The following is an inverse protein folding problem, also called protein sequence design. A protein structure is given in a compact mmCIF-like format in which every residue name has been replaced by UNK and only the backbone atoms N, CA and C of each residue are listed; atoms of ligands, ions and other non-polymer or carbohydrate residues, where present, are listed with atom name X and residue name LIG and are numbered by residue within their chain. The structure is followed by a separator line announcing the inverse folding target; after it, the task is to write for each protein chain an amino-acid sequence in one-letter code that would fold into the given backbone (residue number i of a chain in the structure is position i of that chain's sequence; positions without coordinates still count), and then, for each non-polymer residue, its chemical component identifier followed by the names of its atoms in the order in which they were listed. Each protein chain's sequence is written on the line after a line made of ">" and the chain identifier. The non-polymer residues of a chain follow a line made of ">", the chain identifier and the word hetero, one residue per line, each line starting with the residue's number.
data_IF_103414426499
#
_entry.id   IF_103414426499
#
_cell.length_a   1.000
_cell.length_b   1.000
_cell.length_c   1.000
_cell.angle_alpha   90.00
_cell.angle_beta   90.00
_cell.angle_gamma   90.00
#
_symmetry.space_group_name_H-M   'P 1'
#
loop_
_entity.id
_entity.type
_entity.pdbx_description
1 polymer ?
#
# COMPACT_ATOMS: atom_id res chain seq x y z
N UNK A 1 -25.96 -47.76 -1.00
CA UNK A 1 -26.96 -46.62 -0.44
C UNK A 1 -26.53 -45.78 1.06
N UNK A 2 -25.50 -45.03 1.63
CA UNK A 2 -25.06 -43.52 0.92
C UNK A 2 -23.99 -42.82 0.89
N UNK A 3 -23.73 -41.82 0.59
CA UNK A 3 -22.46 -40.65 0.22
C UNK A 3 -22.34 -40.49 2.01
N UNK A 4 -21.03 -40.71 2.24
CA UNK A 4 -20.15 -39.84 3.07
C UNK A 4 -19.61 -39.15 2.43
N UNK A 5 -19.71 -37.55 2.19
CA UNK A 5 -19.01 -36.76 1.43
C UNK A 5 -18.24 -35.85 2.32
N UNK A 6 -17.14 -36.60 2.90
CA UNK A 6 -15.94 -35.54 3.55
C UNK A 6 -15.56 -34.01 2.52
N UNK A 7 -15.80 -33.39 3.09
CA UNK A 7 -15.44 -32.45 2.26
C UNK A 7 -13.75 -32.56 2.21
N UNK A 8 -13.23 -33.05 1.43
CA UNK A 8 -11.54 -32.58 1.26
C UNK A 8 -11.30 -30.77 1.55
N UNK A 9 -10.28 -31.22 2.26
CA UNK A 9 -9.50 -29.38 2.56
C UNK A 9 -9.22 -29.27 0.93
N UNK A 10 -9.38 -27.99 0.31
CA UNK A 10 -9.19 -27.12 -0.86
C UNK A 10 -8.05 -26.53 -0.32
N UNK A 11 -6.80 -26.93 -0.13
CA UNK A 11 -5.60 -26.23 -0.05
C UNK A 11 -5.30 -25.95 -1.39
N UNK A 12 -5.86 -24.35 -1.43
CA UNK A 12 -5.47 -23.50 -2.39
C UNK A 12 -4.26 -23.31 -2.49
N UNK A 13 -3.50 -23.56 -4.19
CA UNK A 13 -2.26 -24.30 -4.36
C UNK A 13 -1.37 -22.71 -4.06
N UNK A 14 -0.29 -22.82 -2.84
CA UNK A 14 0.73 -22.05 -2.04
C UNK A 14 1.20 -22.05 -3.64
N UNK A 15 1.52 -21.88 -4.78
CA UNK A 15 2.67 -21.09 -5.49
C UNK A 15 3.59 -20.81 -5.04
N UNK A 16 4.95 -21.07 -4.63
CA UNK A 16 5.79 -20.56 -4.10
C UNK A 16 6.79 -18.93 -4.65
N UNK A 17 5.78 -17.85 -4.16
CA UNK A 17 5.80 -16.53 -4.33
C UNK A 17 7.43 -16.66 -3.94
N UNK A 18 8.41 -16.66 -4.86
CA UNK A 18 9.99 -16.08 -5.41
C UNK A 18 9.73 -14.81 -5.10
N UNK A 19 10.12 -14.13 -3.60
CA UNK A 19 10.76 -13.45 -2.70
C UNK A 19 11.54 -12.96 -3.28
N UNK A 20 11.11 -11.73 -4.61
CA UNK A 20 12.49 -11.33 -5.19
C UNK A 20 12.69 -9.60 -4.29
N UNK A 21 13.92 -9.73 -3.82
CA UNK A 21 14.46 -8.58 -3.43
C UNK A 21 13.97 -6.85 -4.30
N UNK A 22 12.63 -6.93 -4.06
CA UNK A 22 12.12 -6.12 -4.65
C UNK A 22 11.51 -4.72 -3.32
N UNK A 23 11.54 -3.63 -3.64
CA UNK A 23 11.43 -2.84 -2.88
C UNK A 23 9.99 -2.12 -3.61
N UNK A 24 9.05 -1.59 -3.16
CA UNK A 24 7.45 -1.05 -3.60
C UNK A 24 7.54 0.49 -3.12
N UNK A 25 7.70 1.76 -4.44
CA UNK A 25 7.38 2.89 -3.92
C UNK A 25 5.97 3.13 -4.13
N UNK A 26 5.26 3.45 -2.91
CA UNK A 26 4.07 3.97 -3.16
C UNK A 26 3.82 5.24 -3.00
N UNK A 27 3.41 6.08 -3.89
CA UNK A 27 3.88 7.69 -4.05
C UNK A 27 2.18 8.43 -3.42
N UNK A 28 2.51 8.74 -2.03
CA UNK A 28 1.67 9.15 -0.92
C UNK A 28 1.15 10.62 -1.08
N UNK A 29 1.31 11.41 -1.42
CA UNK A 29 2.53 12.47 -1.10
C UNK A 29 1.25 13.57 -1.95
N UNK A 30 0.42 13.51 -3.13
CA UNK A 30 -0.69 13.43 -3.83
C UNK A 30 -1.67 14.47 -2.80
N UNK A 31 -2.07 16.22 -3.06
CA UNK A 31 -2.85 16.35 -2.99
C UNK A 31 -4.38 16.02 -3.29
N UNK A 32 -4.51 15.26 -4.31
CA UNK A 32 -5.65 14.63 -4.97
C UNK A 32 -6.72 16.02 -5.49
N UNK A 33 -6.01 17.10 -5.93
CA UNK A 33 -7.16 18.27 -6.24
C UNK A 33 -8.09 17.97 -7.14
N UNK A 34 -7.51 17.66 -8.06
CA UNK A 34 -8.80 17.24 -9.12
C UNK A 34 -9.96 16.52 -8.54
N UNK A 35 -9.88 15.96 -7.43
CA UNK A 35 -10.84 14.93 -7.05
C UNK A 35 -12.09 15.41 -6.00
N UNK A 36 -10.79 16.90 -5.53
CA UNK A 36 -11.94 17.45 -4.43
C UNK A 36 -11.78 16.82 -3.24
N UNK A 37 -11.30 15.74 -2.82
CA UNK A 37 -11.08 14.77 -2.20
C UNK A 37 -9.76 14.08 -1.63
N UNK A 38 -8.97 13.76 -0.63
CA UNK A 38 -8.17 13.15 -0.37
C UNK A 38 -8.18 11.81 -0.26
N UNK A 39 -7.70 11.51 -1.67
CA UNK A 39 -7.76 9.95 -1.71
C UNK A 39 -7.23 9.17 -0.62
N UNK A 40 -6.18 9.63 -0.10
CA UNK A 40 -5.20 8.47 0.47
C UNK A 40 -6.35 7.81 2.15
N UNK A 41 -7.37 8.62 2.26
CA UNK A 41 -8.12 8.21 3.62
C UNK A 41 -9.04 7.97 3.25
N UNK A 42 -9.39 7.91 1.51
CA UNK A 42 -11.26 7.28 1.21
C UNK A 42 -11.40 6.05 1.76
N UNK A 43 -12.41 5.55 2.47
CA UNK A 43 -12.95 4.84 2.57
C UNK A 43 -12.95 3.80 1.54
N UNK A 44 -12.70 2.54 1.57
CA UNK A 44 -12.16 1.22 0.48
C UNK A 44 -12.59 -0.24 1.38
N UNK A 45 -13.15 -0.69 0.86
CA UNK A 45 -13.50 -2.37 1.50
C UNK A 45 -12.87 -2.56 2.74
N UNK A 46 -13.77 -1.57 4.11
CA UNK A 46 -13.29 -1.70 5.43
C UNK A 46 -11.99 -1.16 5.77
N UNK A 47 -11.19 -0.77 4.68
CA UNK A 47 -9.98 0.09 5.15
C UNK A 47 -10.20 1.73 4.52
N UNK A 48 -9.03 2.00 3.77
CA UNK A 48 -8.37 2.86 2.95
C UNK A 48 -8.19 2.73 1.52
N UNK A 49 -8.48 3.51 0.51
CA UNK A 49 -7.75 3.22 -0.68
C UNK A 49 -6.26 2.31 -0.32
N UNK A 50 -5.30 3.53 0.75
CA UNK A 50 -4.26 3.30 0.32
C UNK A 50 -3.74 1.99 1.20
N UNK A 51 -4.66 1.35 2.46
CA UNK A 51 -4.62 -0.03 2.86
C UNK A 51 -4.36 -0.75 1.92
N UNK A 52 -5.87 -0.89 0.91
CA UNK A 52 -5.71 -2.03 -0.16
C UNK A 52 -4.55 -1.99 -1.03
N UNK A 53 -4.50 -0.51 -1.76
CA UNK A 53 -2.85 -0.47 -2.38
C UNK A 53 -1.49 -1.04 -1.34
N UNK A 54 -1.22 -0.80 -0.47
CA UNK A 54 -0.30 -1.63 0.80
C UNK A 54 -0.50 -3.02 0.55
N UNK A 55 -2.00 -3.50 0.56
CA UNK A 55 -2.14 -4.79 1.43
C UNK A 55 -1.55 -5.47 -0.18
N UNK A 56 -1.78 -5.29 -1.51
CA UNK A 56 -1.66 -5.70 -2.69
C UNK A 56 0.13 -5.81 -3.01
N UNK A 57 0.61 -4.45 -2.49
CA UNK A 57 1.92 -4.26 -2.70
C UNK A 57 2.57 -5.48 -2.21
N UNK A 58 2.39 -6.05 -1.02
CA UNK A 58 2.77 -6.86 -0.06
C UNK A 58 2.97 -8.22 -0.13
N UNK A 59 1.98 -8.56 -1.15
CA UNK A 59 2.09 -9.68 -2.24
C UNK A 59 2.80 -9.97 -3.27
N UNK A 60 3.94 -9.26 -3.09
CA UNK A 60 4.70 -9.14 -4.66
C UNK A 60 6.58 -8.42 -3.71
N UNK A 61 6.18 -7.52 -2.77
CA UNK A 61 7.63 -7.09 -2.39
C UNK A 61 7.09 -7.41 -0.77
N UNK A 62 8.60 -7.40 -0.63
CA UNK A 62 9.26 -7.90 1.42
C UNK A 62 9.20 -6.07 1.87
N UNK A 63 9.26 -4.99 1.54
CA UNK A 63 9.92 -3.80 1.75
C UNK A 63 8.83 -2.73 0.74
N UNK A 64 7.75 -1.49 1.46
CA UNK A 64 7.33 -0.71 0.96
C UNK A 64 8.15 0.86 1.48
N UNK A 65 8.56 1.74 0.59
CA UNK A 65 8.70 3.04 0.64
C UNK A 65 7.69 3.89 0.49
N UNK A 66 6.86 3.91 1.57
CA UNK A 66 5.90 5.15 1.52
C UNK A 66 6.12 6.69 1.35
N UNK A 67 5.54 6.79 0.09
CA UNK A 67 6.24 8.73 0.27
C UNK A 67 5.00 9.38 0.58
N UNK A 68 5.15 10.16 1.69
CA UNK A 68 3.80 11.07 2.23
C UNK A 68 4.09 11.98 2.04
N UNK A 69 3.13 13.51 1.79
CA UNK A 69 3.54 14.44 1.44
C UNK A 69 1.79 15.82 2.71
N UNK A 70 1.22 15.89 1.81
CA UNK A 70 -0.15 16.67 1.89
C UNK A 70 -0.77 15.43 3.40
N UNK A 71 -0.98 16.58 4.88
CA UNK A 71 -1.05 15.63 5.55
C UNK A 71 -0.29 14.75 5.88
N UNK A 72 0.80 14.67 5.83
CA UNK A 72 1.75 13.55 6.59
C UNK A 72 1.63 13.37 7.74
N UNK A 73 1.19 14.48 9.38
CA UNK A 73 1.04 14.35 10.08
C UNK A 73 -0.59 13.41 10.67
N UNK A 74 -1.08 13.52 9.75
CA UNK A 74 -2.77 12.71 9.88
C UNK A 74 -1.93 11.38 9.58
N UNK A 75 -1.40 10.90 8.01
CA UNK A 75 -1.17 9.61 7.26
C UNK A 75 0.33 9.12 8.57
N UNK A 76 0.96 9.38 8.75
CA UNK A 76 2.33 8.84 9.54
C UNK A 76 1.38 7.96 10.66
N UNK A 77 1.18 8.30 11.03
CA UNK A 77 0.54 7.21 12.48
C UNK A 77 -0.26 5.98 11.83
N UNK A 78 -0.61 5.92 10.99
CA UNK A 78 -1.35 5.10 10.71
C UNK A 78 -0.39 3.87 10.11
N UNK A 79 0.70 4.30 9.72
CA UNK A 79 1.40 3.16 8.68
C UNK A 79 3.22 3.16 9.61
N UNK A 80 3.43 3.83 10.36
CA UNK A 80 4.82 4.11 10.99
C UNK A 80 5.02 2.79 11.96
N UNK A 81 3.99 2.02 11.93
CA UNK A 81 4.19 0.98 13.27
C UNK A 81 3.88 -0.80 11.97
N UNK A 82 4.08 -0.37 11.20
CA UNK A 82 4.06 -1.63 10.04
C UNK A 82 5.99 -1.61 9.85
N UNK A 83 6.05 -3.14 9.89
CA UNK A 83 7.39 -3.45 10.29
C UNK A 83 7.79 -3.37 9.21
N UNK A 84 7.38 -3.21 7.35
CA UNK A 84 7.63 -3.40 6.25
C UNK A 84 7.21 -2.11 5.31
N UNK A 85 6.89 -0.82 6.30
CA UNK A 85 6.75 0.37 5.08
C UNK A 85 7.77 1.01 5.93
N UNK A 86 8.72 1.61 5.23
CA UNK A 86 9.68 2.75 5.54
C UNK A 86 9.05 3.87 4.93
N UNK A 87 8.64 5.43 5.78
CA UNK A 87 7.87 6.66 5.39
C UNK A 87 8.82 7.50 4.96
N UNK A 88 8.74 7.86 3.74
CA UNK A 88 9.75 9.46 3.15
C UNK A 88 8.82 10.29 3.38
N UNK A 89 9.30 11.50 3.75
CA UNK A 89 8.47 12.54 3.50
C UNK A 89 9.07 13.55 2.40
N UNK A 90 7.82 13.92 1.86
CA UNK A 90 8.31 14.77 0.92
C UNK A 90 7.70 16.22 0.77
N UNK A 91 8.93 17.04 1.11
CA UNK A 91 8.18 18.33 1.64
C UNK A 91 7.59 19.34 0.45
N UNK A 92 8.34 18.70 -0.66
CA UNK A 92 7.60 19.50 -1.93
C UNK A 92 6.32 18.86 -2.91
N UNK A 93 5.67 18.03 -1.81
CA UNK A 93 4.20 17.30 -2.82
C UNK A 93 3.40 18.13 -3.21
N UNK A 94 3.49 19.86 -3.28
CA UNK A 94 3.18 20.41 -3.88
C UNK A 94 3.32 20.76 -5.92
N UNK A 95 4.44 20.69 -5.71
CA UNK A 95 5.13 20.85 -7.11
C UNK A 95 4.66 19.66 -8.00
N UNK A 96 4.08 18.47 -7.73
CA UNK A 96 3.10 17.36 -8.59
C UNK A 96 4.09 16.07 -8.33
N UNK A 97 3.61 14.90 -9.41
CA UNK A 97 4.22 14.08 -8.79
C UNK A 97 6.21 13.49 -9.40
N UNK A 98 6.16 14.44 -10.82
CA UNK A 98 7.24 14.38 -11.06
C UNK A 98 8.58 15.02 -10.52
N UNK A 99 8.19 15.62 -9.15
CA UNK A 99 9.12 15.77 -8.16
C UNK A 99 9.33 14.64 -7.34
N UNK A 100 8.59 13.61 -7.22
CA UNK A 100 8.93 12.58 -6.53
C UNK A 100 10.66 11.79 -6.51
N UNK A 101 10.32 11.43 -8.35
CA UNK A 101 12.12 10.85 -8.60
C UNK A 101 13.00 12.06 -8.42
N UNK A 102 12.58 13.55 -8.25
CA UNK A 102 13.89 14.14 -8.42
C UNK A 102 14.31 14.68 -7.15
N UNK A 103 15.29 13.44 -6.58
CA UNK A 103 16.43 13.56 -5.97
C UNK A 103 17.38 14.06 -6.68
N UNK A 104 17.93 15.36 -5.61
CA UNK A 104 19.12 16.05 -6.66
C UNK A 104 20.26 16.44 -5.32
#
# INVERSE_FOLDING_TARGET
>A
MNKSAIPVPIMAKKSAQIIKNIDCIIPAAGLSSRMGQWKMMLPWQGGTILDASIKNALTFCSCIILVIGYRATELSPHYQQHPAINIVYNAYYQQGLFRLYGCK
#
